data_IF_730915526093
#
_entry.id   IF_730915526093
#
_cell.length_a   1.000
_cell.length_b   1.000
_cell.length_c   1.000
_cell.angle_alpha   90.00
_cell.angle_beta   90.00
_cell.angle_gamma   90.00
#
_symmetry.space_group_name_H-M   'P 1'
#
loop_
_entity.id
_entity.type
_entity.pdbx_description
1 polymer ?
#
# COMPACT_ATOMS: atom_id res chain seq x y z
N UNK A 1 -5.01 15.06 23.65
CA UNK A 1 -4.19 14.62 22.86
C UNK A 1 -3.97 13.40 22.10
N UNK A 2 -4.85 13.04 20.75
CA UNK A 2 -4.86 11.14 20.52
C UNK A 2 -4.26 11.64 19.32
N UNK A 3 -2.94 11.59 19.57
CA UNK A 3 -1.99 10.91 18.27
C UNK A 3 -2.62 9.74 17.46
N UNK A 4 -2.94 10.22 16.50
CA UNK A 4 -3.71 9.39 15.12
C UNK A 4 -2.63 8.87 14.76
N UNK A 5 -1.97 7.89 15.25
CA UNK A 5 -0.88 7.33 14.18
C UNK A 5 -1.72 6.30 12.92
N UNK A 6 -1.21 6.98 11.91
CA UNK A 6 -1.81 6.22 10.56
C UNK A 6 -1.27 4.92 10.76
N UNK A 7 -1.63 3.72 10.81
CA UNK A 7 -1.43 2.48 10.38
C UNK A 7 -1.31 2.02 9.01
N UNK A 8 -0.53 1.21 8.94
CA UNK A 8 -0.41 0.04 7.35
C UNK A 8 -1.34 0.07 7.07
N UNK A 9 -2.44 -0.57 7.91
CA UNK A 9 -3.86 -1.44 7.45
C UNK A 9 -5.30 -0.08 7.25
N UNK A 10 -4.43 0.87 7.70
CA UNK A 10 -5.60 1.91 7.47
C UNK A 10 -5.42 2.69 6.13
N UNK A 11 -4.03 2.70 5.75
CA UNK A 11 -3.95 2.97 4.32
C UNK A 11 -3.77 2.07 3.05
N UNK A 12 -3.47 0.55 3.53
CA UNK A 12 -4.26 -0.54 2.89
C UNK A 12 -5.46 -0.52 2.19
N UNK A 13 -6.37 -0.37 3.37
CA UNK A 13 -8.05 -0.28 3.01
C UNK A 13 -8.37 1.01 2.32
N UNK A 14 -7.44 2.08 2.48
CA UNK A 14 -8.39 3.64 1.72
C UNK A 14 -7.56 3.51 0.68
N UNK A 15 -6.43 2.72 0.00
CA UNK A 15 -5.94 2.66 -1.22
C UNK A 15 -6.41 2.03 -1.93
N UNK A 16 -7.45 0.63 -1.87
CA UNK A 16 -7.93 -0.15 -2.45
C UNK A 16 -7.14 -1.21 -2.38
N UNK A 17 -6.32 -1.40 -1.51
CA UNK A 17 -4.89 -2.47 -2.03
C UNK A 17 -5.69 -3.83 -1.17
N UNK A 18 -6.52 -4.25 -0.84
CA UNK A 18 -6.72 -5.54 -0.21
C UNK A 18 -7.00 -6.51 -1.26
N UNK A 19 -8.17 -6.08 -2.47
CA UNK A 19 -8.28 -7.23 -3.63
C UNK A 19 -7.19 -7.33 -4.48
N UNK A 20 -5.75 -6.23 -4.02
CA UNK A 20 -4.78 -6.80 -4.73
C UNK A 20 -3.74 -7.40 -4.13
N UNK A 21 -3.64 -7.23 -2.74
CA UNK A 21 -2.52 -8.32 -2.23
C UNK A 21 -4.20 -9.76 -1.99
N UNK A 22 -4.82 -9.90 -2.26
CA UNK A 22 -5.71 -11.11 -2.03
C UNK A 22 -5.13 -12.05 -3.79
N UNK A 23 -4.92 -11.02 -4.73
CA UNK A 23 -4.73 -11.78 -6.09
C UNK A 23 -3.18 -11.87 -6.22
N UNK A 24 -2.16 -11.50 -5.02
CA UNK A 24 -1.11 -11.87 -5.61
C UNK A 24 -0.55 -13.29 -4.38
N UNK A 25 0.71 -14.12 -4.90
CA UNK A 25 0.88 -15.75 -4.61
C UNK A 25 0.96 -15.64 -3.33
N UNK A 26 1.48 -14.71 -2.57
CA UNK A 26 1.82 -14.64 -1.03
C UNK A 26 1.64 -13.68 -0.54
N UNK A 27 0.70 -12.89 -1.28
CA UNK A 27 -0.38 -11.77 -0.51
C UNK A 27 0.79 -10.69 -0.19
N UNK A 28 0.40 -9.61 1.21
CA UNK A 28 1.82 -9.06 1.70
C UNK A 28 3.14 -9.56 1.62
N UNK A 29 3.08 -10.60 1.53
CA UNK A 29 4.96 -11.49 1.88
C UNK A 29 4.96 -11.50 -0.17
N UNK A 30 4.54 -11.09 -1.14
CA UNK A 30 4.65 -11.42 -2.39
C UNK A 30 6.26 -10.12 -2.61
N UNK A 31 7.12 -10.91 -3.34
CA UNK A 31 8.59 -10.25 -3.42
C UNK A 31 7.50 -9.76 -4.94
N UNK A 32 7.81 -8.27 -4.86
CA UNK A 32 7.38 -7.33 -6.64
C UNK A 32 8.34 -7.38 -7.51
N UNK A 33 9.84 -7.68 -7.08
CA UNK A 33 10.63 -7.70 -7.82
C UNK A 33 10.90 -5.85 -8.21
N UNK A 34 12.19 -6.02 -9.00
CA UNK A 34 12.83 -4.40 -9.05
C UNK A 34 11.62 -3.73 -9.61
N UNK A 35 11.31 -2.72 -9.11
CA UNK A 35 10.91 -1.13 -9.50
C UNK A 35 8.76 -1.78 -9.40
N UNK A 36 9.00 -3.19 -9.14
CA UNK A 36 7.60 -4.25 -8.92
C UNK A 36 7.38 -4.61 -10.28
N UNK A 37 8.37 -4.74 -10.50
CA UNK A 37 8.31 -6.07 -11.97
C UNK A 37 6.82 -6.60 -11.83
N UNK A 38 6.58 -7.24 -11.19
CA UNK A 38 5.76 -8.10 -10.49
C UNK A 38 4.42 -7.93 -10.80
N UNK A 39 4.15 -6.04 -10.76
CA UNK A 39 2.97 -5.60 -10.43
C UNK A 39 2.48 -5.55 -12.01
N UNK A 40 0.69 -5.22 -12.36
CA UNK A 40 0.45 -4.18 -12.96
C UNK A 40 0.44 -3.19 -12.69
N UNK A 41 0.01 -2.55 -14.14
CA UNK A 41 0.27 -1.01 -13.66
C UNK A 41 -0.64 -0.24 -12.43
N UNK A 42 -2.00 -0.66 -12.67
CA UNK A 42 -3.07 -0.51 -12.33
C UNK A 42 -2.48 -0.75 -10.66
N UNK A 43 -2.29 -1.75 -9.97
CA UNK A 43 -1.19 -2.20 -8.75
C UNK A 43 -0.22 -1.45 -8.30
N UNK A 44 0.50 -0.93 -9.48
CA UNK A 44 1.87 0.10 -8.77
C UNK A 44 1.52 0.92 -9.03
N UNK A 45 0.28 2.04 -9.23
CA UNK A 45 -0.38 3.25 -9.17
C UNK A 45 -1.14 3.31 -7.44
N UNK A 46 -1.76 2.00 -7.29
CA UNK A 46 -2.28 2.20 -5.86
C UNK A 46 -1.31 2.13 -4.67
N UNK A 47 -0.24 1.37 -5.15
CA UNK A 47 0.76 1.39 -4.55
C UNK A 47 1.71 2.42 -4.16
N UNK A 48 1.65 3.35 -5.02
CA UNK A 48 2.30 4.95 -5.77
C UNK A 48 1.47 5.81 -4.51
N UNK A 49 -0.11 5.67 -4.47
CA UNK A 49 -0.94 6.53 -4.05
C UNK A 49 -0.96 6.32 -1.78
N UNK A 50 -0.51 4.65 -1.49
CA UNK A 50 -0.51 3.66 -0.56
C UNK A 50 0.83 4.91 0.02
N UNK A 51 1.77 4.92 -0.52
CA UNK A 51 3.33 5.26 -0.54
C UNK A 51 3.12 6.96 0.08
N UNK A 52 2.20 7.58 -0.90
CA UNK A 52 2.05 8.83 -0.51
C UNK A 52 1.01 9.53 0.77
N UNK A 53 0.13 8.70 0.69
CA UNK A 53 -0.71 8.68 1.48
C UNK A 53 -0.11 8.42 3.21
N UNK A 54 0.34 7.36 2.99
CA UNK A 54 1.43 7.18 4.45
C UNK A 54 2.85 7.80 4.78
N UNK A 55 2.69 8.88 3.85
CA UNK A 55 4.03 9.93 4.30
C UNK A 55 3.32 11.51 4.26
N UNK A 56 2.32 11.20 3.83
CA UNK A 56 1.49 12.49 4.15
C UNK A 56 0.92 13.18 5.89
N UNK A 57 0.56 11.92 6.62
CA UNK A 57 0.12 11.37 7.43
C UNK A 57 1.27 11.79 9.00
N UNK A 58 2.77 11.25 8.39
CA UNK A 58 3.71 11.82 9.23
C UNK A 58 3.84 12.76 10.24
N UNK A 59 3.32 13.72 9.62
CA UNK A 59 4.40 15.29 9.83
C UNK A 59 3.04 16.21 10.78
N UNK A 60 2.05 15.71 11.38
CA UNK A 60 1.07 15.87 12.49
C UNK A 60 1.35 16.04 13.73
#
# INVERSE_FOLDING_TARGET
>A
MTTTTTTPRAVVSACALDEDLLALPYRDNTLCGENGASLSGGQKARVALARAVYQVWGDG
#
